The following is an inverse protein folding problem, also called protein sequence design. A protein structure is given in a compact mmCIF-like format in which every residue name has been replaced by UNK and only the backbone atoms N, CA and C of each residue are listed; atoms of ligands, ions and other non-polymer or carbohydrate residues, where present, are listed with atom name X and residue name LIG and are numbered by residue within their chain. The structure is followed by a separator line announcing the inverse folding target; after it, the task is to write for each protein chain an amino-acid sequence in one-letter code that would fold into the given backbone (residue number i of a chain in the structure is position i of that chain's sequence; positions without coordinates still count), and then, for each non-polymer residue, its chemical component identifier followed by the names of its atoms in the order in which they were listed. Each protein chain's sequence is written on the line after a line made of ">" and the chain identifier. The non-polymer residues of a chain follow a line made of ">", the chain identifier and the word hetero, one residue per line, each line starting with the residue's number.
data_IF_177395905631
#
_entry.id   IF_177395905631
#
_cell.length_a   1.000
_cell.length_b   1.000
_cell.length_c   1.000
_cell.angle_alpha   90.00
_cell.angle_beta   90.00
_cell.angle_gamma   90.00
#
_symmetry.space_group_name_H-M   'P 1'
#
loop_
_entity.id
_entity.type
_entity.pdbx_description
1 polymer ?
#
# COMPACT_ATOMS: atom_id res chain seq x y z
N UNK A 1 -0.27 -1.25 8.43
CA UNK A 1 1.11 -0.26 7.28
C UNK A 1 0.97 0.95 7.93
N UNK A 2 2.75 1.56 7.48
CA UNK A 2 2.85 2.79 8.04
C UNK A 2 3.76 3.49 7.81
N UNK A 3 4.54 4.57 8.45
CA UNK A 3 5.76 5.32 8.25
C UNK A 3 6.54 4.93 9.60
N UNK A 4 7.94 5.37 10.00
CA UNK A 4 8.15 5.69 11.06
C UNK A 4 7.65 6.26 12.07
N UNK A 5 7.41 5.96 12.93
CA UNK A 5 6.74 7.28 14.42
C UNK A 5 5.54 7.79 13.69
N UNK A 6 4.41 6.53 13.27
CA UNK A 6 3.27 7.02 13.32
C UNK A 6 2.58 7.02 14.83
N UNK A 7 1.96 7.86 14.87
CA UNK A 7 0.93 7.56 15.89
C UNK A 7 -0.56 6.66 15.96
N UNK A 8 -0.80 6.41 14.39
CA UNK A 8 -2.30 6.65 14.27
C UNK A 8 -2.36 5.97 12.69
N UNK A 9 -1.21 4.80 12.55
CA UNK A 9 -0.98 3.71 11.60
C UNK A 9 -2.26 3.47 10.98
N UNK A 10 -2.24 3.13 9.96
CA UNK A 10 -3.51 2.24 9.70
C UNK A 10 -3.57 0.69 9.04
N UNK A 11 -4.74 0.05 10.40
CA UNK A 11 -5.28 -0.60 10.75
C UNK A 11 -5.71 -1.72 8.97
N UNK A 12 -4.86 -2.39 8.66
CA UNK A 12 -5.00 -3.29 7.31
C UNK A 12 -5.80 -4.14 7.65
N UNK A 13 -7.01 -4.91 6.46
CA UNK A 13 -7.74 -6.31 6.68
C UNK A 13 -7.10 -6.77 5.55
N UNK A 14 -7.61 -7.90 5.62
CA UNK A 14 -7.50 -9.06 4.38
C UNK A 14 -7.94 -9.19 3.04
N UNK A 15 -8.78 -8.15 2.80
CA UNK A 15 -9.56 -7.84 1.43
C UNK A 15 -9.20 -6.60 1.14
N UNK A 16 -7.76 -6.31 1.28
CA UNK A 16 -7.35 -5.01 0.63
C UNK A 16 -7.59 -3.62 0.95
N UNK A 17 -8.23 -3.63 2.38
CA UNK A 17 -8.70 -2.39 2.95
C UNK A 17 -8.25 -1.83 3.73
N UNK A 18 -8.68 -0.93 4.79
CA UNK A 18 -7.86 0.10 5.75
C UNK A 18 -9.08 0.85 6.54
N UNK A 19 -8.36 0.50 7.76
CA UNK A 19 -9.11 1.91 8.60
C UNK A 19 -7.87 2.93 9.00
N UNK A 20 -8.40 3.89 8.60
CA UNK A 20 -7.91 5.21 9.32
C UNK A 20 -8.17 5.74 10.15
N UNK A 21 -7.60 6.22 11.37
CA UNK A 21 -7.50 6.90 12.33
C UNK A 21 -7.96 8.37 12.51
N UNK A 22 -7.05 8.64 13.25
CA UNK A 22 -6.68 10.43 13.37
C UNK A 22 -7.73 11.03 13.32
N UNK A 23 -8.90 11.39 14.00
CA UNK A 23 -9.80 11.48 13.39
C UNK A 23 -10.75 11.50 12.13
N UNK A 24 -10.40 11.07 11.15
CA UNK A 24 -10.77 10.24 9.96
C UNK A 24 -11.84 9.31 9.86
N UNK A 25 -11.24 8.13 10.95
CA UNK A 25 -12.08 7.46 11.62
C UNK A 25 -13.00 6.77 10.78
N UNK A 26 -12.46 6.31 9.29
CA UNK A 26 -12.67 5.97 8.15
C UNK A 26 -11.91 4.75 7.91
N UNK A 27 -12.92 3.69 7.13
CA UNK A 27 -12.64 2.63 6.10
C UNK A 27 -13.12 2.70 5.08
N UNK A 28 -11.46 2.52 4.23
CA UNK A 28 -11.27 2.57 3.17
C UNK A 28 -10.53 1.75 2.43
N UNK A 29 -11.01 1.07 0.77
CA UNK A 29 -10.72 -0.10 0.27
C UNK A 29 -11.32 -0.05 -1.47
N UNK A 30 -11.05 -1.05 -2.13
CA UNK A 30 -11.54 -1.45 -3.51
C UNK A 30 -13.01 -2.59 -3.70
N UNK A 31 -13.70 -1.76 -4.29
CA UNK A 31 -14.99 -2.79 -4.40
C UNK A 31 -14.71 -4.13 -5.50
N UNK A 32 -13.09 -4.23 -6.22
CA UNK A 32 -12.80 -5.00 -6.97
C UNK A 32 -12.74 -6.70 -6.06
N UNK A 33 -12.38 -6.58 -4.84
CA UNK A 33 -12.45 -7.99 -3.95
C UNK A 33 -14.12 -8.33 -4.03
N UNK A 34 -13.98 -9.89 -4.34
CA UNK A 34 -15.27 -10.52 -4.44
C UNK A 34 -15.11 -11.75 -3.29
N UNK A 35 -14.90 -11.53 -2.64
CA UNK A 35 -14.81 -12.84 -1.71
C UNK A 35 -13.88 -14.32 -1.95
N UNK A 36 -13.34 -14.11 -2.83
CA UNK A 36 -12.44 -15.29 -3.61
C UNK A 36 -12.52 -16.30 -2.69
N UNK A 37 -12.39 -17.59 -2.52
CA UNK A 37 -12.26 -19.00 -2.12
C UNK A 37 -10.95 -19.15 -1.80
N UNK A 38 -9.74 -18.27 -2.18
CA UNK A 38 -8.85 -18.25 -2.29
C UNK A 38 -7.99 -17.29 -1.58
N UNK A 39 -7.16 -17.02 -0.92
CA UNK A 39 -6.38 -15.56 -1.23
C UNK A 39 -5.31 -14.94 -0.37
N UNK A 40 -3.68 -14.85 -1.03
CA UNK A 40 -2.57 -14.50 -0.56
C UNK A 40 -2.83 -13.00 -0.05
N UNK A 41 -2.09 -12.82 1.42
CA UNK A 41 -2.06 -11.77 2.30
C UNK A 41 -0.64 -11.94 2.88
N UNK A 42 0.51 -11.08 2.72
CA UNK A 42 1.99 -10.90 2.53
C UNK A 42 2.28 -9.74 2.42
N UNK A 43 3.54 -9.05 2.75
CA UNK A 43 4.21 -8.20 2.65
C UNK A 43 5.30 -8.31 1.51
N UNK A 44 5.04 -6.71 0.99
CA UNK A 44 6.13 -7.31 -0.60
C UNK A 44 7.40 -7.56 -0.10
N UNK A 45 7.95 -8.27 -1.51
CA UNK A 45 9.07 -8.27 -0.94
C UNK A 45 9.68 -9.51 0.58
N UNK A 46 8.82 -9.62 1.24
CA UNK A 46 8.32 -10.60 2.47
C UNK A 46 8.80 -9.66 3.28
N UNK A 47 9.16 -8.96 3.64
CA UNK A 47 9.64 -7.85 4.63
C UNK A 47 9.24 -6.17 4.69
N UNK A 48 8.97 -5.47 3.63
CA UNK A 48 8.65 -4.60 3.31
C UNK A 48 7.12 -4.34 3.95
N UNK A 49 6.71 -2.99 4.91
CA UNK A 49 5.57 -2.56 5.33
C UNK A 49 4.67 -2.13 4.24
N UNK A 50 4.52 -2.88 2.86
CA UNK A 50 3.59 -2.88 1.61
C UNK A 50 3.19 -4.27 1.79
N UNK A 51 1.78 -3.91 2.40
CA UNK A 51 0.56 -5.00 2.53
C UNK A 51 0.17 -5.45 1.08
N UNK A 52 0.04 -6.72 0.60
CA UNK A 52 -0.43 -7.51 -0.66
C UNK A 52 -2.01 -8.05 -0.25
N UNK A 53 -2.94 -7.68 -0.76
CA UNK A 53 -4.11 -9.01 -1.07
C UNK A 53 -3.73 -9.29 -1.79
N UNK A 54 -3.66 -10.48 -2.75
CA UNK A 54 -3.88 -11.36 -4.17
C UNK A 54 -4.66 -12.58 -4.27
N UNK A 55 -5.50 -12.78 -5.13
CA UNK A 55 -6.58 -13.08 -5.53
C UNK A 55 -7.23 -13.51 -7.20
N UNK A 56 -7.36 -14.45 -7.54
CA UNK A 56 -7.94 -14.44 -8.57
C UNK A 56 -9.58 -14.22 -8.92
N UNK A 57 -9.85 -13.18 -10.06
CA UNK A 57 -11.13 -12.86 -10.09
C UNK A 57 -11.14 -12.80 -12.22
N UNK A 58 -12.15 -13.05 -12.42
CA UNK A 58 -12.89 -13.50 -14.00
C UNK A 58 -11.56 -13.47 -15.14
N UNK A 59 -10.40 -14.30 -14.38
CA UNK A 59 -9.64 -14.72 -15.50
C UNK A 59 -8.49 -13.64 -15.09
N UNK A 60 -8.19 -12.85 -13.79
CA UNK A 60 -7.26 -12.23 -13.89
C UNK A 60 -6.78 -12.93 -12.54
N UNK A 61 -5.28 -12.33 -12.37
CA UNK A 61 -4.58 -12.28 -11.18
C UNK A 61 -5.01 -10.50 -10.52
N UNK A 62 -5.56 -10.21 -9.52
CA UNK A 62 -5.27 -8.80 -8.70
C UNK A 62 -4.77 -8.84 -7.78
N UNK A 63 -4.02 -7.82 -7.94
CA UNK A 63 -3.12 -7.64 -6.63
C UNK A 63 -3.65 -6.27 -5.87
N UNK A 64 -4.18 -5.88 -4.53
CA UNK A 64 -4.62 -4.96 -3.91
C UNK A 64 -3.27 -4.48 -3.09
N UNK A 65 -2.33 -3.46 -3.14
CA UNK A 65 -1.12 -3.15 -2.66
C UNK A 65 -1.25 -1.73 -1.54
N UNK A 66 -0.96 -1.76 -0.78
CA UNK A 66 -1.02 -0.92 -0.01
C UNK A 66 0.16 -0.09 1.08
N UNK A 67 0.93 0.68 1.33
CA UNK A 67 1.83 1.13 1.75
C UNK A 67 1.81 2.67 2.34
N UNK A 68 2.84 3.02 3.48
CA UNK A 68 2.11 4.21 4.09
C UNK A 68 4.00 4.90 3.71
N UNK A 69 4.19 5.94 3.28
CA UNK A 69 5.13 6.49 3.17
C UNK A 69 4.97 8.61 3.61
N UNK A 70 6.37 8.84 4.05
CA UNK A 70 5.96 10.43 4.49
C UNK A 70 5.78 11.10 3.68
N UNK A 71 5.32 11.81 3.55
CA UNK A 71 4.85 13.38 2.86
C UNK A 71 5.10 14.57 3.48
N UNK A 72 6.19 15.36 2.67
CA UNK A 72 6.10 16.88 3.42
C UNK A 72 5.15 17.99 2.46
N UNK A 73 4.55 18.67 3.09
CA UNK A 73 3.43 19.94 1.74
C UNK A 73 2.96 20.69 3.06
N UNK A 74 3.62 21.93 2.70
CA UNK A 74 3.68 23.09 3.03
C UNK A 74 4.18 23.04 4.73
N UNK A 75 5.38 22.56 4.51
CA UNK A 75 5.94 22.48 5.52
C UNK A 75 5.67 21.69 6.73
N UNK A 76 4.75 20.63 6.51
CA UNK A 76 4.12 19.75 7.69
C UNK A 76 4.27 18.43 6.90
N UNK A 77 4.56 17.51 7.97
CA UNK A 77 4.64 16.33 7.81
C UNK A 77 3.49 15.32 7.98
N UNK A 78 3.00 14.91 6.92
CA UNK A 78 2.23 13.58 6.84
C UNK A 78 2.57 12.52 6.61
N UNK A 79 1.59 11.35 7.04
CA UNK A 79 1.74 10.40 6.37
C UNK A 79 0.86 9.80 5.14
N UNK A 80 1.31 9.59 4.07
CA UNK A 80 0.04 9.10 2.86
C UNK A 80 0.41 7.82 2.87
N UNK A 81 -1.07 7.07 2.50
CA UNK A 81 -1.36 5.63 2.03
C UNK A 81 -1.57 6.06 0.38
N UNK A 82 0.03 5.09 0.11
CA UNK A 82 -0.52 4.52 -1.34
C UNK A 82 -0.92 3.59 -2.05
N UNK A 83 -1.62 3.43 -2.24
CA UNK A 83 -2.63 2.19 -2.75
C UNK A 83 -2.30 1.83 -4.31
N UNK A 84 -1.95 0.70 -4.91
CA UNK A 84 -2.06 0.09 -6.06
C UNK A 84 -3.33 -1.04 -6.36
N UNK A 85 -4.09 -0.92 -7.08
CA UNK A 85 -4.58 -1.97 -7.81
C UNK A 85 -4.07 -2.44 -9.32
N UNK A 86 -3.56 -3.82 -9.13
CA UNK A 86 -2.99 -4.49 -10.11
C UNK A 86 -3.70 -5.60 -10.73
N UNK A 87 -4.03 -5.56 -11.98
CA UNK A 87 -4.67 -6.60 -12.59
C UNK A 87 -4.55 -6.99 -13.65
N UNK A 88 -3.70 -8.19 -13.74
CA UNK A 88 -2.94 -8.67 -14.74
C UNK A 88 -4.12 -9.84 -15.61
N UNK A 89 -4.32 -9.61 -16.54
CA UNK A 89 -5.08 -10.58 -17.60
C UNK A 89 -4.13 -11.68 -18.05
N UNK A 90 -4.66 -13.09 -17.41
CA UNK A 90 -3.98 -14.24 -18.15
C UNK A 90 -4.95 -15.27 -18.81
N UNK A 91 -6.48 -14.54 -19.28
CA UNK A 91 -6.81 -15.24 -20.10
C UNK A 91 -6.95 -14.94 -21.63
N UNK A 92 -7.43 -15.32 -22.55
CA UNK A 92 -7.65 -15.40 -23.81
C UNK A 92 -8.36 -14.07 -24.37
N UNK A 93 -9.27 -13.28 -23.76
CA UNK A 93 -10.02 -12.84 -24.17
C UNK A 93 -10.06 -11.20 -22.89
N UNK A 94 -10.38 -9.83 -23.63
CA UNK A 94 -10.53 -9.05 -22.97
C UNK A 94 -11.23 -8.62 -22.13
N UNK A 95 -10.99 -8.32 -20.65
CA UNK A 95 -11.64 -8.52 -19.45
C UNK A 95 -12.06 -7.07 -19.15
N UNK A 96 -13.21 -6.95 -18.28
CA UNK A 96 -13.38 -5.60 -18.05
C UNK A 96 -13.91 -5.64 -16.33
N UNK A 97 -12.50 -5.10 -16.21
CA UNK A 97 -12.90 -4.73 -14.41
C UNK A 97 -12.22 -3.27 -14.06
N UNK A 98 -13.04 -2.74 -13.17
CA UNK A 98 -13.09 -1.58 -12.32
C UNK A 98 -12.66 -2.06 -10.59
N UNK A 99 -11.58 -0.70 -10.29
CA UNK A 99 -11.19 -1.46 -9.06
C UNK A 99 -12.37 -1.21 -7.73
N UNK A 100 -13.21 0.18 -8.37
CA UNK A 100 -14.05 0.33 -8.04
C UNK A 100 -13.66 1.23 -6.39
N UNK A 101 -12.81 2.16 -6.39
CA UNK A 101 -12.21 2.73 -4.84
C UNK A 101 -12.99 3.39 -4.18
N UNK A 102 -12.53 3.45 -3.01
CA UNK A 102 -14.13 4.03 -2.04
C UNK A 102 -13.36 5.65 -2.59
N UNK A 103 -14.44 6.54 -2.10
CA UNK A 103 -14.82 7.97 -2.86
C UNK A 103 -13.55 9.28 -2.06
N UNK A 104 -12.99 8.74 -0.68
CA UNK A 104 -11.87 8.87 -0.11
C UNK A 104 -10.80 9.38 -1.08
N UNK A 105 -10.50 8.20 -1.69
CA UNK A 105 -9.19 7.82 -2.54
C UNK A 105 -8.89 9.03 -3.75
N UNK A 106 -7.77 9.53 -3.89
CA UNK A 106 -7.14 10.22 -4.86
C UNK A 106 -6.76 9.70 -5.57
N UNK A 107 -7.24 9.54 -7.00
CA UNK A 107 -6.46 8.79 -7.78
C UNK A 107 -5.50 9.57 -8.85
N UNK A 108 -4.13 8.44 -8.81
CA UNK A 108 -2.63 9.02 -9.52
C UNK A 108 -2.71 8.82 -10.81
N UNK A 109 -3.51 7.90 -11.58
CA UNK A 109 -3.38 7.68 -12.76
C UNK A 109 -5.03 6.69 -13.16
N UNK A 110 -5.31 7.03 -14.47
CA UNK A 110 -6.80 6.59 -14.92
C UNK A 110 -6.33 5.45 -16.37
N UNK A 111 -5.83 4.72 -16.12
CA UNK A 111 -5.29 3.83 -17.62
C UNK A 111 -6.90 3.13 -17.80
N UNK A 112 -7.66 3.26 -17.45
CA UNK A 112 -8.85 2.95 -18.28
C UNK A 112 -9.47 1.30 -17.94
N UNK A 113 -10.99 0.26 -17.99
CA UNK A 113 -11.42 -0.06 -17.35
C UNK A 113 -11.14 -1.56 -18.16
N UNK A 114 -10.72 -1.92 -19.44
CA UNK A 114 -10.53 -2.91 -20.46
C UNK A 114 -8.66 -3.35 -19.92
N UNK A 115 -9.07 -4.93 -20.20
CA UNK A 115 -7.74 -5.50 -19.84
C UNK A 115 -7.61 -6.37 -20.85
N UNK A 116 -6.96 -6.25 -21.73
CA UNK A 116 -6.55 -6.81 -22.80
C UNK A 116 -6.06 -8.34 -22.52
N UNK A 117 -5.92 -9.26 -23.06
CA UNK A 117 -5.16 -10.52 -23.18
C UNK A 117 -3.52 -10.76 -22.48
N UNK A 118 -3.17 -10.71 -21.35
CA UNK A 118 -1.72 -10.84 -21.35
C UNK A 118 -1.43 -9.43 -20.87
N UNK A 119 -2.37 -8.59 -20.50
CA UNK A 119 -1.97 -7.08 -20.16
C UNK A 119 -2.06 -7.35 -18.33
N UNK A 120 -1.29 -6.08 -18.11
CA UNK A 120 -1.25 -5.62 -16.87
C UNK A 120 -1.81 -4.02 -16.51
N UNK A 121 -3.12 -4.08 -15.91
CA UNK A 121 -3.12 -2.69 -15.19
C UNK A 121 -3.20 -2.06 -14.46
N UNK A 122 -2.51 -1.00 -14.06
CA UNK A 122 -2.25 -0.60 -12.90
C UNK A 122 -2.83 0.83 -12.53
N UNK A 123 -3.90 0.49 -11.39
CA UNK A 123 -4.30 1.88 -11.04
C UNK A 123 -4.12 2.34 -9.58
N UNK A 124 -3.72 3.94 -9.12
CA UNK A 124 -2.91 4.21 -8.37
C UNK A 124 -3.54 5.12 -7.31
N UNK A 125 -3.57 5.13 -6.27
CA UNK A 125 -4.17 5.95 -5.94
C UNK A 125 -3.47 6.56 -3.96
N UNK A 126 -3.90 7.68 -3.71
CA UNK A 126 -2.89 7.99 -2.51
C UNK A 126 -4.59 8.84 -1.84
N UNK A 127 -3.88 8.37 -0.34
CA UNK A 127 -4.90 9.17 0.68
C UNK A 127 -4.18 9.65 2.06
N UNK A 128 -3.97 11.05 2.53
CA UNK A 128 -3.78 10.82 3.97
C UNK A 128 -4.16 10.37 5.04
N UNK A 129 -2.99 9.75 5.87
CA UNK A 129 -3.77 8.96 7.20
C UNK A 129 -3.52 8.96 8.53
N UNK A 130 -2.06 9.92 8.36
CA UNK A 130 -1.74 10.59 9.81
C UNK A 130 -1.11 11.80 9.66
N UNK A 131 -0.92 12.58 10.52
CA UNK A 131 -0.51 13.82 10.40
C UNK A 131 0.78 13.57 11.88
N UNK A 132 1.09 12.39 12.30
CA UNK A 132 2.49 11.92 13.15
C UNK A 132 1.82 12.50 14.70
N UNK A 133 0.88 12.84 14.95
CA UNK A 133 0.19 13.45 16.37
C UNK A 133 0.16 15.09 16.29
N UNK A 134 0.31 15.62 15.15
CA UNK A 134 -0.09 16.79 14.93
C UNK A 134 -1.54 17.53 14.97
N UNK A 135 -1.73 18.55 14.99
CA UNK A 135 -2.95 19.32 14.72
C UNK A 135 -3.43 19.86 13.61
N UNK A 136 -2.59 20.57 12.68
CA UNK A 136 -2.72 20.99 11.72
C UNK A 136 -3.97 20.21 10.88
N UNK A 137 -4.02 21.23 9.90
CA UNK A 137 -5.18 20.88 8.80
C UNK A 137 -4.54 19.94 7.86
N UNK A 138 -5.72 18.93 7.39
CA UNK A 138 -5.12 17.56 6.42
C UNK A 138 -4.66 18.70 4.81
N UNK A 139 -3.89 18.00 3.68
CA UNK A 139 -3.60 18.88 2.99
C UNK A 139 -4.65 18.55 1.86
N UNK A 140 -4.84 19.64 1.27
CA UNK A 140 -5.72 19.39 -0.02
C UNK A 140 -5.62 18.07 -1.01
N UNK A 141 -6.55 17.74 -1.66
CA UNK A 141 -6.41 16.28 -2.88
C UNK A 141 -4.94 16.57 -3.72
N UNK A 142 -5.34 18.19 -4.08
CA UNK A 142 -4.35 18.55 -5.20
C UNK A 142 -3.17 18.23 -4.58
N UNK A 143 -2.63 19.42 -3.45
CA UNK A 143 -1.23 19.22 -2.69
C UNK A 143 -0.95 17.29 -2.72
N UNK A 144 -1.50 16.86 -2.30
CA UNK A 144 -1.54 15.33 -2.20
C UNK A 144 -0.78 14.24 -3.06
N UNK A 145 -2.06 14.58 -3.95
CA UNK A 145 -1.53 14.43 -5.85
C UNK A 145 -0.69 14.73 -6.48
N UNK A 146 0.11 16.26 -6.17
CA UNK A 146 1.46 16.66 -6.57
C UNK A 146 2.55 16.12 -5.90
N UNK A 147 2.28 15.10 -4.77
CA UNK A 147 3.59 15.00 -4.16
C UNK A 147 4.13 13.84 -4.78
N UNK A 148 3.46 13.35 -5.16
CA UNK A 148 4.43 12.19 -6.25
C UNK A 148 3.80 11.17 -6.74
N UNK A 149 4.50 10.17 -7.45
CA UNK A 149 3.57 8.91 -7.82
C UNK A 149 4.03 8.15 -6.87
N UNK A 150 2.91 6.75 -7.28
CA UNK A 150 2.93 5.35 -6.59
C UNK A 150 4.70 4.88 -6.60
N UNK A 151 5.31 4.77 -7.97
CA UNK A 151 6.58 4.41 -7.92
C UNK A 151 7.69 5.44 -7.25
N UNK A 152 7.27 6.41 -6.95
CA UNK A 152 8.54 7.34 -6.54
C UNK A 152 8.64 7.21 -4.87
N UNK A 153 7.06 7.36 -4.57
CA UNK A 153 6.72 6.55 -3.07
C UNK A 153 6.95 5.39 -2.81
N UNK A 154 6.92 4.50 -3.66
CA UNK A 154 7.53 2.68 -3.26
C UNK A 154 9.19 2.81 -3.30
N UNK A 155 9.92 3.94 -4.06
CA UNK A 155 11.34 3.49 -3.91
C UNK A 155 11.56 3.65 -2.75
N UNK A 156 10.92 5.29 -2.63
CA UNK A 156 11.65 5.79 -1.19
C UNK A 156 10.93 5.30 0.02
N UNK A 157 9.77 4.76 0.56
CA UNK A 157 9.63 3.81 1.25
C UNK A 157 10.35 2.31 1.73
N UNK A 158 11.25 1.89 0.48
CA UNK A 158 11.68 0.93 0.07
C UNK A 158 13.19 0.97 0.67
N UNK A 159 13.63 1.94 0.06
CA UNK A 159 15.31 3.06 0.71
C UNK A 159 15.41 3.14 2.05
N UNK A 160 14.04 3.70 2.01
CA UNK A 160 14.45 3.92 4.12
C UNK A 160 14.44 3.22 5.12
N UNK A 161 13.28 2.04 4.14
CA UNK A 161 13.59 0.80 5.47
C UNK A 161 15.03 -0.13 4.98
N UNK A 162 14.97 -0.19 3.89
CA UNK A 162 16.66 -0.65 3.82
C UNK A 162 17.61 0.00 4.05
N UNK A 163 17.70 1.03 3.98
CA UNK A 163 18.70 1.67 4.64
C UNK A 163 18.87 1.80 6.54
N UNK A 164 17.35 1.62 7.21
CA UNK A 164 17.30 1.68 8.92
C UNK A 164 17.54 -0.15 8.52
N UNK A 165 17.31 -0.90 8.28
CA UNK A 165 18.16 -2.60 8.24
C UNK A 165 19.07 -2.63 7.95
N UNK A 166 20.13 -1.81 7.21
CA UNK A 166 21.50 -2.11 7.19
C UNK A 166 22.31 -1.63 8.42
N UNK A 167 22.09 -0.88 9.24
CA UNK A 167 21.97 -0.49 10.45
C UNK A 167 22.01 -1.02 11.50
N UNK A 168 21.70 -2.69 11.81
CA UNK A 168 20.97 -3.87 12.52
C UNK A 168 21.90 -5.26 11.85
N UNK A 169 22.02 -6.33 12.47
CA UNK A 169 22.49 -7.42 12.36
C UNK A 169 21.95 -7.62 10.91
N UNK A 170 22.93 -8.10 10.07
CA UNK A 170 22.76 -9.13 8.75
C UNK A 170 22.52 -10.37 8.85
N UNK A 171 21.51 -10.98 9.17
CA UNK A 171 21.25 -12.40 8.97
C UNK A 171 21.43 -13.17 7.49
N UNK A 172 22.40 -13.35 7.05
CA UNK A 172 22.71 -13.98 5.99
C UNK A 172 22.02 -15.69 5.40
N UNK A 173 22.10 -16.08 6.69
CA UNK A 173 21.53 -17.45 6.42
C UNK A 173 20.76 -18.10 7.30
N UNK A 174 20.02 -18.98 7.56
CA UNK A 174 18.97 -19.86 8.39
C UNK A 174 18.46 -20.93 7.41
N UNK A 175 18.25 -22.00 8.31
CA UNK A 175 17.46 -23.06 7.54
C UNK A 175 16.17 -22.74 7.40
N UNK A 176 15.28 -21.73 7.83
CA UNK A 176 14.12 -21.49 7.13
C UNK A 176 14.43 -20.14 6.50
N UNK A 177 14.63 -19.72 5.55
CA UNK A 177 14.78 -17.99 4.82
C UNK A 177 13.75 -17.16 5.50
N UNK A 178 12.64 -17.98 5.62
CA UNK A 178 11.42 -17.08 5.85
C UNK A 178 11.86 -16.34 7.22
N UNK A 179 12.27 -16.89 8.08
CA UNK A 179 12.66 -16.43 9.44
C UNK A 179 13.49 -15.01 9.28
N UNK A 180 14.46 -14.72 7.94
CA UNK A 180 15.05 -13.60 7.54
C UNK A 180 14.27 -12.26 7.48
N UNK A 181 13.44 -12.63 6.89
CA UNK A 181 11.79 -11.84 6.22
C UNK A 181 11.56 -11.35 7.75
N UNK A 182 10.91 -12.13 8.09
CA UNK A 182 10.26 -12.08 9.98
C UNK A 182 11.25 -11.36 10.88
N UNK A 183 12.32 -11.61 10.62
CA UNK A 183 13.27 -10.57 11.85
C UNK A 183 12.97 -9.04 11.00
N UNK A 184 13.16 -9.09 9.63
CA UNK A 184 13.14 -7.53 8.86
C UNK A 184 12.01 -7.08 9.48
N UNK A 185 10.97 -7.32 8.85
CA UNK A 185 9.02 -7.41 9.21
C UNK A 185 9.08 -7.33 10.34
N UNK A 186 9.50 -7.59 11.48
CA UNK A 186 9.49 -7.44 12.72
C UNK A 186 10.07 -6.06 13.51
N UNK A 187 11.63 -5.78 13.00
CA UNK A 187 12.17 -4.58 12.94
C UNK A 187 11.16 -3.66 12.71
N UNK A 188 10.80 -3.77 11.12
CA UNK A 188 9.67 -1.98 10.90
C UNK A 188 8.76 -2.10 11.61
N UNK A 189 8.07 -3.21 12.06
CA UNK A 189 6.41 -2.60 12.73
C UNK A 189 6.77 -2.44 13.88
N UNK A 190 8.06 -2.89 14.58
CA UNK A 190 8.32 -1.89 16.16
C UNK A 190 8.38 -0.29 16.08
N UNK A 191 8.94 -0.13 14.33
CA UNK A 191 9.21 1.29 14.39
C UNK A 191 8.17 2.34 14.09
N UNK A 192 6.88 1.09 13.18
CA UNK A 192 5.67 2.12 12.61
C UNK A 192 4.63 2.20 13.98
N UNK A 193 4.42 1.19 14.56
CA UNK A 193 3.54 1.72 16.32
C UNK A 193 4.40 2.28 17.19
N UNK A 194 4.07 3.54 17.44
CA UNK A 194 4.32 3.91 18.94
C UNK A 194 3.08 3.98 19.72
#
# INVERSE_FOLDING_TARGET
>A
FGWDGDKDAAIAYRDGSFYIRDGKNVKVGFGIYNNPASMKWYNHSGYLPCLVTEFERDGCTVKIMNFGDKVTINDNDYVAAYSRVSIYNHSDEIVFLDPHPSKEFIGLNIPGNSVSPGETKNYDFVIAIDRLGNSYAWPSDDNLACAGTWEQHFDHMKTYWDNKLSEIVNIVSLPDPVLINAYKAGYIYTHIVK
#
